data_IF_684318696987
#
_entry.id   IF_684318696987
#
_cell.length_a   1.000
_cell.length_b   1.000
_cell.length_c   1.000
_cell.angle_alpha   90.00
_cell.angle_beta   90.00
_cell.angle_gamma   90.00
#
_symmetry.space_group_name_H-M   'P 1'
#
loop_
_entity.id
_entity.type
_entity.pdbx_description
1 polymer ?
#
# COMPACT_ATOMS: atom_id res chain seq x y z
N UNK A 1 -3.94 23.28 37.62
CA UNK A 1 -4.12 22.35 36.53
C UNK A 1 -5.68 22.99 35.83
N UNK A 2 -6.60 22.02 35.28
CA UNK A 2 -7.33 22.40 34.25
C UNK A 2 -7.37 23.61 33.35
N UNK A 3 -7.40 23.68 31.88
CA UNK A 3 -8.41 22.56 30.72
C UNK A 3 -7.15 22.23 29.84
N UNK A 4 -6.60 21.14 29.72
CA UNK A 4 -6.14 20.80 28.57
C UNK A 4 -7.35 20.46 27.35
N UNK A 5 -7.50 21.95 26.58
CA UNK A 5 -8.74 22.09 25.95
C UNK A 5 -9.38 20.80 25.05
N UNK A 6 -10.09 20.27 24.75
CA UNK A 6 -10.84 19.02 24.50
C UNK A 6 -10.88 19.65 22.44
N UNK A 7 -10.52 19.30 21.63
CA UNK A 7 -10.07 19.34 20.34
C UNK A 7 -11.93 19.35 20.20
N UNK A 8 -12.70 20.35 18.91
CA UNK A 8 -13.66 20.60 18.36
C UNK A 8 -14.11 19.04 17.70
N UNK A 9 -15.09 18.47 17.40
CA UNK A 9 -15.43 17.43 16.54
C UNK A 9 -14.96 18.03 15.38
N UNK A 10 -14.59 19.08 14.76
CA UNK A 10 -14.09 19.57 13.46
C UNK A 10 -12.96 19.30 13.35
N UNK A 11 -12.43 19.58 14.38
CA UNK A 11 -10.51 19.74 14.10
C UNK A 11 -10.44 18.46 14.35
N UNK A 12 -11.25 17.28 15.27
CA UNK A 12 -10.80 15.86 14.79
C UNK A 12 -10.76 15.60 13.81
N UNK A 13 -11.62 15.76 12.67
CA UNK A 13 -12.12 15.35 11.60
C UNK A 13 -11.40 15.78 10.52
N UNK A 14 -10.85 16.87 10.61
CA UNK A 14 -9.62 17.33 10.45
C UNK A 14 -8.17 17.12 10.60
N UNK A 15 -8.05 16.30 11.89
CA UNK A 15 -6.71 15.64 11.78
C UNK A 15 -7.04 14.30 11.27
N UNK A 16 -8.32 13.71 11.14
CA UNK A 16 -8.33 12.13 10.77
C UNK A 16 -8.01 12.23 9.18
N UNK A 17 -8.61 13.50 8.46
CA UNK A 17 -8.68 13.21 7.09
C UNK A 17 -7.28 12.87 6.45
N UNK A 18 -6.17 14.25 7.78
CA UNK A 18 -4.67 14.37 7.19
C UNK A 18 -3.66 13.14 7.15
N UNK A 19 -4.27 12.32 8.58
CA UNK A 19 -3.87 11.03 8.77
C UNK A 19 -4.21 10.20 8.00
N UNK A 20 -5.28 9.71 7.44
CA UNK A 20 -5.91 9.14 5.88
C UNK A 20 -5.28 9.11 4.66
N UNK A 21 -5.30 10.76 4.41
CA UNK A 21 -4.08 10.92 3.41
C UNK A 21 -2.86 10.44 3.57
N UNK A 22 -2.04 10.98 4.82
CA UNK A 22 -0.93 10.29 5.03
C UNK A 22 -0.91 8.80 5.02
N UNK A 23 -1.79 7.93 5.53
CA UNK A 23 -1.70 6.96 5.41
C UNK A 23 -1.63 6.14 4.30
N UNK A 24 -2.76 6.60 3.08
CA UNK A 24 -2.55 6.29 1.78
C UNK A 24 -2.04 6.55 0.57
N UNK A 25 -0.79 7.89 1.26
CA UNK A 25 0.87 8.17 0.56
C UNK A 25 1.37 7.21 0.87
N UNK A 26 1.44 6.54 1.89
CA UNK A 26 2.60 5.49 2.79
C UNK A 26 2.20 4.43 1.32
N UNK A 27 0.75 3.59 1.90
CA UNK A 27 0.22 2.60 1.40
C UNK A 27 0.22 2.44 -0.42
N UNK A 28 0.51 4.09 -1.13
CA UNK A 28 0.63 3.72 -2.21
C UNK A 28 2.09 3.47 -2.94
N UNK A 29 3.17 4.10 -2.20
CA UNK A 29 4.79 3.95 -1.90
C UNK A 29 5.24 2.63 -2.12
N UNK A 30 4.73 2.02 -1.01
CA UNK A 30 4.56 -0.02 -0.32
C UNK A 30 4.29 -0.76 -1.46
N UNK A 31 2.82 -0.12 -1.98
CA UNK A 31 2.22 -0.76 -3.44
C UNK A 31 3.48 -1.01 -4.72
N UNK A 32 3.98 0.36 -4.43
CA UNK A 32 4.63 0.18 -5.91
C UNK A 32 5.74 -0.35 -6.51
N UNK A 33 6.78 -0.49 -4.37
CA UNK A 33 7.86 -1.47 -4.14
C UNK A 33 7.89 -2.81 -4.31
N UNK A 34 6.70 -3.12 -3.89
CA UNK A 34 5.87 -4.57 -4.34
C UNK A 34 5.90 -4.58 -5.43
N UNK A 35 5.12 -3.88 -6.25
CA UNK A 35 5.22 -4.53 -7.44
C UNK A 35 6.68 -4.21 -8.28
N UNK A 36 7.07 -3.49 -8.06
CA UNK A 36 8.88 -4.18 -8.54
C UNK A 36 9.47 -5.06 -8.13
N UNK A 37 9.17 -4.80 -7.26
CA UNK A 37 9.73 -6.77 -6.36
C UNK A 37 9.10 -7.61 -7.16
N UNK A 38 8.23 -7.73 -7.58
CA UNK A 38 7.39 -8.48 -8.31
C UNK A 38 7.76 -8.85 -9.84
N UNK A 39 8.10 -7.53 -10.66
CA UNK A 39 8.95 -7.45 -11.82
C UNK A 39 10.01 -8.42 -11.80
N UNK A 40 10.74 -7.27 -10.90
CA UNK A 40 12.65 -8.17 -10.12
C UNK A 40 12.29 -9.54 -9.88
N UNK A 41 11.02 -10.27 -9.65
CA UNK A 41 11.63 -12.02 -9.39
C UNK A 41 11.11 -12.21 -10.63
N UNK A 42 10.13 -11.75 -11.34
CA UNK A 42 9.87 -12.14 -12.86
C UNK A 42 11.05 -12.27 -14.12
N UNK A 43 11.65 -11.19 -13.47
CA UNK A 43 13.24 -11.22 -14.67
C UNK A 43 13.94 -11.78 -14.06
N UNK A 44 13.83 -12.53 -12.93
CA UNK A 44 14.98 -13.19 -12.70
C UNK A 44 14.74 -14.91 -12.64
N UNK A 45 13.18 -15.09 -13.41
CA UNK A 45 12.77 -16.43 -13.55
C UNK A 45 12.01 -16.93 -12.77
N UNK A 46 11.93 -16.67 -11.33
CA UNK A 46 11.13 -17.23 -10.34
C UNK A 46 9.54 -17.57 -10.72
N UNK A 47 9.13 -18.63 -10.31
CA UNK A 47 7.60 -18.88 -11.23
C UNK A 47 6.47 -18.20 -10.85
N UNK A 48 6.00 -17.88 -11.26
CA UNK A 48 4.59 -16.89 -11.45
C UNK A 48 4.00 -17.27 -10.01
N UNK A 49 3.34 -18.88 -9.85
CA UNK A 49 2.61 -19.35 -8.58
C UNK A 49 3.65 -19.12 -7.31
N UNK A 50 4.98 -19.45 -7.65
CA UNK A 50 5.54 -18.68 -6.20
C UNK A 50 6.06 -17.43 -5.85
N UNK A 51 6.06 -16.67 -6.41
CA UNK A 51 5.83 -15.22 -6.81
C UNK A 51 4.55 -15.04 -6.37
N UNK A 52 2.75 -15.73 -6.36
CA UNK A 52 2.18 -14.70 -6.27
C UNK A 52 1.48 -15.39 -4.88
N UNK A 53 1.88 -16.69 -4.87
CA UNK A 53 2.03 -17.48 -2.87
C UNK A 53 2.60 -16.49 -2.34
N UNK A 54 4.01 -15.83 -2.70
CA UNK A 54 4.76 -15.21 -1.53
C UNK A 54 3.91 -13.74 -1.29
N UNK A 55 3.64 -12.96 -2.41
CA UNK A 55 2.91 -12.14 -3.11
C UNK A 55 1.34 -11.73 -2.21
N UNK A 56 1.31 -12.92 -1.64
CA UNK A 56 -0.47 -13.32 -1.39
C UNK A 56 -1.69 -12.47 -2.29
N UNK A 57 -1.47 -12.66 -3.88
CA UNK A 57 -1.66 -12.22 -5.24
C UNK A 57 -2.38 -13.30 -5.88
N UNK A 58 -3.49 -12.73 -6.15
CA UNK A 58 -3.63 -13.96 -7.46
C UNK A 58 -3.06 -14.04 -8.70
N UNK A 59 -2.64 -15.36 -9.36
CA UNK A 59 -1.69 -15.42 -10.17
C UNK A 59 -1.62 -13.90 -11.47
N UNK A 60 -3.50 -13.66 -11.72
CA UNK A 60 -4.28 -12.80 -12.67
C UNK A 60 -3.52 -11.21 -12.25
N UNK A 61 -3.75 -10.91 -10.84
CA UNK A 61 -2.97 -9.91 -10.00
C UNK A 61 -1.41 -9.44 -10.71
N UNK A 62 -0.66 -11.22 -10.80
CA UNK A 62 0.82 -11.05 -11.07
C UNK A 62 1.19 -10.72 -12.41
N UNK A 63 0.52 -10.88 -13.40
CA UNK A 63 0.24 -10.63 -14.83
C UNK A 63 0.21 -9.51 -15.34
N UNK A 64 -0.54 -8.72 -14.55
CA UNK A 64 -1.24 -7.52 -14.02
C UNK A 64 0.22 -6.34 -13.99
N UNK A 65 0.78 -6.67 -12.71
CA UNK A 65 2.22 -6.24 -12.43
C UNK A 65 2.98 -6.28 -12.84
N UNK A 66 2.97 -7.84 -14.15
CA UNK A 66 4.52 -7.88 -15.57
C UNK A 66 4.10 -6.72 -16.07
N UNK A 67 2.74 -7.03 -16.63
CA UNK A 67 2.72 -5.95 -18.01
C UNK A 67 2.23 -4.53 -18.07
N UNK A 68 2.86 -4.61 -16.24
CA UNK A 68 1.90 -2.37 -16.64
C UNK A 68 0.65 -2.34 -16.22
N UNK A 69 -0.57 -3.36 -15.94
CA UNK A 69 -2.00 -2.94 -15.76
C UNK A 69 -2.62 -2.60 -14.41
#
# INVERSE_FOLDING_TARGET
MTEIGARTPLQQVGMICAQLESAVAAAMELTRARDDAIRKALSFGYPTADVARAAGLSPMRIYQIRDGK
#
